data_IF_907729804517
#
_entry.id   IF_907729804517
#
_cell.length_a   1.000
_cell.length_b   1.000
_cell.length_c   1.000
_cell.angle_alpha   90.00
_cell.angle_beta   90.00
_cell.angle_gamma   90.00
#
_symmetry.space_group_name_H-M   'P 1'
#
loop_
_entity.id
_entity.type
_entity.pdbx_description
1 polymer ?
#
# COMPACT_ATOMS: atom_id res chain seq x y z
N UNK A 1 -17.64 -17.21 -17.40
CA UNK A 1 -18.75 -16.05 -16.93
C UNK A 1 -18.10 -15.48 -15.41
N UNK A 2 -18.39 -16.54 -14.49
CA UNK A 2 -18.05 -16.18 -13.42
C UNK A 2 -16.30 -15.34 -13.26
N UNK A 3 -15.33 -15.38 -14.04
CA UNK A 3 -14.01 -14.94 -13.70
C UNK A 3 -14.46 -13.68 -14.31
N UNK A 4 -14.85 -13.14 -15.33
CA UNK A 4 -15.03 -12.23 -16.20
C UNK A 4 -16.24 -10.75 -15.16
N UNK A 5 -17.00 -11.90 -14.54
CA UNK A 5 -17.45 -11.43 -13.17
C UNK A 5 -16.69 -10.72 -11.93
N UNK A 6 -16.31 -11.65 -11.16
CA UNK A 6 -14.85 -11.82 -9.93
C UNK A 6 -14.19 -10.37 -10.25
N UNK A 7 -13.54 -10.29 -11.18
CA UNK A 7 -12.55 -9.83 -11.83
C UNK A 7 -12.98 -8.12 -11.85
N UNK A 8 -14.09 -7.87 -11.89
CA UNK A 8 -14.42 -6.43 -11.90
C UNK A 8 -14.83 -6.09 -10.60
N UNK A 9 -14.89 -7.20 -9.37
CA UNK A 9 -15.16 -6.61 -7.88
C UNK A 9 -13.23 -5.51 -7.75
N UNK A 10 -13.88 -4.86 -6.53
CA UNK A 10 -12.73 -3.99 -5.95
C UNK A 10 -11.61 -4.31 -5.45
N UNK A 11 -12.15 -5.40 -4.68
CA UNK A 11 -10.82 -6.27 -3.69
C UNK A 11 -10.56 -7.80 -4.30
N UNK A 12 -10.86 -8.01 -5.80
CA UNK A 12 -10.04 -8.99 -6.85
C UNK A 12 -9.06 -8.83 -6.75
N UNK A 13 -8.24 -9.94 -5.76
CA UNK A 13 -6.70 -10.42 -5.85
C UNK A 13 -6.43 -9.03 -5.11
N UNK A 14 -6.79 -8.50 -3.96
CA UNK A 14 -6.06 -7.76 -3.24
C UNK A 14 -6.00 -8.46 -1.79
N UNK A 15 -4.50 -8.49 -1.64
CA UNK A 15 -3.83 -9.25 -0.58
C UNK A 15 -3.75 -7.95 0.12
N UNK A 16 -4.06 -8.37 1.96
CA UNK A 16 -4.31 -7.17 2.97
C UNK A 16 -3.37 -7.87 4.00
N UNK A 17 -2.85 -6.62 4.38
CA UNK A 17 -1.76 -6.20 5.65
C UNK A 17 -2.44 -5.35 6.62
N UNK A 18 -2.67 -5.46 8.18
CA UNK A 18 -2.88 -4.39 9.18
C UNK A 18 -1.47 -3.56 8.93
N UNK A 19 -1.35 -2.39 9.20
CA UNK A 19 -0.65 -1.49 9.94
C UNK A 19 -1.24 -0.13 10.34
N UNK A 20 -0.47 0.87 10.80
CA UNK A 20 -0.61 2.08 11.37
C UNK A 20 0.47 3.11 10.60
N UNK A 21 -0.51 4.24 10.16
CA UNK A 21 0.65 4.81 9.36
C UNK A 21 1.30 5.82 10.41
N UNK A 22 2.31 6.75 10.09
CA UNK A 22 3.34 7.29 10.93
C UNK A 22 2.42 8.41 12.23
N UNK A 23 1.14 8.71 12.49
CA UNK A 23 0.40 8.97 13.23
C UNK A 23 -0.26 7.85 14.14
N UNK A 24 0.26 6.63 13.79
CA UNK A 24 -0.47 5.83 14.98
C UNK A 24 -1.64 5.24 14.41
N UNK A 25 -2.34 5.69 13.35
CA UNK A 25 -3.71 5.77 12.45
C UNK A 25 -3.83 4.25 12.25
N UNK A 26 -4.96 3.06 12.39
CA UNK A 26 -5.05 2.13 12.15
C UNK A 26 -5.32 1.88 10.30
N UNK A 27 -4.72 1.18 9.99
CA UNK A 27 -4.66 1.40 8.18
C UNK A 27 -4.44 -0.34 8.14
N UNK A 28 -5.25 -0.27 6.57
CA UNK A 28 -5.29 -1.65 5.85
C UNK A 28 -4.10 -1.41 4.52
N UNK A 29 -2.84 -1.88 4.41
CA UNK A 29 -2.18 -1.97 3.08
C UNK A 29 -3.21 -3.37 2.51
N UNK A 30 -3.31 -3.00 1.29
CA UNK A 30 -3.63 -3.65 0.00
C UNK A 30 -2.48 -4.35 -0.97
N UNK A 31 -2.41 -5.04 -1.07
CA UNK A 31 -1.63 -5.40 -2.69
C UNK A 31 -1.75 -5.97 -3.48
N UNK A 32 -2.06 -5.73 -4.76
CA UNK A 32 -2.42 -6.30 -5.79
C UNK A 32 -1.60 -6.13 -7.45
N UNK A 33 -2.20 -6.38 -8.46
CA UNK A 33 -1.59 -6.56 -9.57
C UNK A 33 -0.98 -4.90 -9.81
N UNK A 34 -2.65 -4.31 -9.58
CA UNK A 34 -2.27 -2.50 -9.96
C UNK A 34 -1.51 -1.46 -9.28
N UNK A 35 -1.20 -2.23 -8.13
CA UNK A 35 -0.23 -1.61 -7.01
C UNK A 35 -0.35 -1.57 -5.91
N UNK A 36 0.26 -0.93 -5.02
CA UNK A 36 0.32 -1.05 -3.39
C UNK A 36 -1.29 0.12 -2.90
N UNK A 37 -2.16 -0.39 -2.10
CA UNK A 37 -3.53 0.19 -1.51
C UNK A 37 -3.52 0.61 -0.36
N UNK A 38 -4.36 1.57 0.23
CA UNK A 38 -4.18 2.06 1.74
C UNK A 38 -5.87 2.02 2.09
N UNK A 39 -6.34 1.91 2.83
CA UNK A 39 -7.90 1.59 3.53
C UNK A 39 -7.59 1.67 4.75
N UNK A 40 -8.36 2.77 5.04
CA UNK A 40 -9.16 3.12 6.14
C UNK A 40 -10.81 3.12 5.97
N UNK A 41 -11.40 2.17 7.70
CA UNK A 41 -12.17 2.10 8.11
C UNK A 41 -12.89 1.46 6.36
N UNK A 42 -12.40 0.67 5.81
CA UNK A 42 -12.88 -0.30 4.71
C UNK A 42 -13.23 0.78 3.31
N UNK A 43 -12.68 1.59 3.52
CA UNK A 43 -12.54 2.87 2.54
C UNK A 43 -11.46 2.67 1.81
N UNK A 44 -11.32 2.90 0.63
CA UNK A 44 -9.79 2.94 0.05
C UNK A 44 -9.74 3.98 0.11
N UNK A 45 -8.74 4.94 0.75
CA UNK A 45 -8.09 6.23 0.40
C UNK A 45 -6.89 6.87 -0.22
N UNK A 46 -5.74 5.76 -0.36
CA UNK A 46 -4.81 6.11 -1.49
C UNK A 46 -4.03 4.89 -2.35
N UNK A 47 -3.58 4.93 -3.56
CA UNK A 47 -3.22 4.46 -4.16
C UNK A 47 -2.16 4.59 -4.56
N UNK A 48 -0.80 3.32 -4.21
CA UNK A 48 0.68 4.00 -5.39
C UNK A 48 0.87 2.81 -6.34
N UNK A 49 0.66 3.13 -7.35
CA UNK A 49 0.62 2.05 -9.01
C UNK A 49 2.25 1.96 -8.56
N UNK A 50 2.17 0.41 -9.59
CA UNK A 50 3.58 -0.31 -9.56
C UNK A 50 4.67 1.09 -10.24
N UNK A 51 4.28 1.48 -11.65
CA UNK A 51 5.15 2.70 -12.73
C UNK A 51 5.93 3.64 -11.36
N UNK A 52 4.96 3.87 -10.47
CA UNK A 52 5.37 5.40 -9.35
C UNK A 52 6.50 4.82 -7.70
N UNK A 53 6.42 3.35 -8.23
CA UNK A 53 7.01 2.92 -6.81
C UNK A 53 8.40 3.11 -7.28
N UNK A 54 9.47 3.45 -6.54
CA UNK A 54 10.84 3.22 -6.77
C UNK A 54 11.66 1.97 -5.89
N UNK A 55 10.97 2.17 -4.91
CA UNK A 55 11.76 1.37 -4.01
C UNK A 55 10.70 1.03 -2.77
N UNK A 56 10.87 -0.59 -2.08
CA UNK A 56 10.29 -1.12 -1.22
C UNK A 56 11.39 -1.32 -0.23
N UNK A 57 11.20 -1.48 0.71
CA UNK A 57 12.29 -1.51 2.52
C UNK A 57 11.33 -1.81 3.65
N UNK A 58 12.27 -1.96 4.44
CA UNK A 58 11.46 -2.71 5.31
C UNK A 58 13.02 -2.14 6.90
N UNK A 59 12.25 -1.73 8.21
CA UNK A 59 13.33 -1.88 9.18
C UNK A 59 12.54 -2.13 10.21
N UNK A 60 13.14 -3.42 11.15
CA UNK A 60 12.40 -3.49 12.05
C UNK A 60 10.78 -3.89 11.45
N UNK A 61 10.60 -3.03 12.64
CA UNK A 61 8.27 -3.54 11.98
C UNK A 61 7.91 -1.96 10.84
N UNK A 62 8.63 -1.07 10.62
CA UNK A 62 8.51 -0.18 10.08
C UNK A 62 8.82 -0.88 8.20
N UNK A 63 7.84 -0.52 7.44
CA UNK A 63 7.78 -0.85 6.10
C UNK A 63 7.18 0.53 5.15
N UNK A 64 8.28 0.86 4.03
CA UNK A 64 8.49 1.93 3.77
C UNK A 64 8.53 1.97 2.00
N UNK A 65 7.99 3.07 1.25
CA UNK A 65 7.87 2.57 0.21
C UNK A 65 8.39 4.44 -0.77
N UNK A 66 9.47 4.27 -1.66
CA UNK A 66 9.58 5.19 -2.00
C UNK A 66 9.21 5.46 -3.56
N UNK A 67 8.73 6.71 -3.41
CA UNK A 67 7.58 6.99 -4.71
C UNK A 67 8.31 7.85 -5.96
N UNK A 68 8.23 8.11 -7.10
CA UNK A 68 8.82 9.42 -7.84
C UNK A 68 7.56 10.43 -8.05
N UNK A 69 8.05 11.50 -8.19
CA UNK A 69 7.84 12.61 -7.97
C UNK A 69 6.44 12.51 -9.16
N UNK A 70 5.62 12.91 -8.69
CA UNK A 70 3.90 13.95 -9.53
C UNK A 70 4.68 14.58 -10.70
N UNK A 71 4.05 14.89 -11.53
CA UNK A 71 4.27 15.97 -12.17
C UNK A 71 4.49 17.44 -11.64
N UNK A 72 3.82 18.26 -11.02
CA UNK A 72 3.99 19.04 -9.68
C UNK A 72 4.79 18.56 -8.73
N UNK A 73 5.50 17.36 -8.23
CA UNK A 73 6.24 17.23 -7.05
C UNK A 73 7.68 17.06 -7.80
N UNK A 74 8.77 17.89 -7.04
CA UNK A 74 10.24 17.92 -7.86
C UNK A 74 10.87 16.91 -7.12
N UNK A 75 10.35 16.07 -6.02
CA UNK A 75 11.38 15.34 -5.21
C UNK A 75 10.37 13.96 -5.22
N UNK A 76 10.99 13.04 -4.64
CA UNK A 76 11.28 11.85 -4.06
C UNK A 76 10.35 11.81 -2.69
N UNK A 77 9.39 10.91 -2.68
CA UNK A 77 8.31 11.07 -1.53
C UNK A 77 8.45 9.52 -0.96
N UNK A 78 9.32 9.49 0.63
CA UNK A 78 9.01 8.18 1.05
C UNK A 78 7.97 8.20 2.37
N UNK A 79 7.17 7.27 2.01
CA UNK A 79 6.24 6.74 2.89
C UNK A 79 6.35 5.63 3.48
N UNK A 80 5.89 5.94 4.95
CA UNK A 80 6.47 5.05 5.91
C UNK A 80 5.05 4.44 6.65
N UNK A 81 5.03 3.12 7.12
CA UNK A 81 3.76 2.24 7.75
C UNK A 81 4.51 1.34 8.55
N UNK A 82 3.63 1.42 9.57
CA UNK A 82 3.88 0.28 11.15
C UNK A 82 3.29 -0.64 10.96
N UNK A 83 3.96 -1.73 10.82
CA UNK A 83 3.17 -3.70 11.20
C UNK A 83 3.65 -3.61 12.32
N UNK A 84 2.83 -4.80 12.90
CA UNK A 84 2.63 -5.40 14.19
C UNK A 84 4.11 -6.01 14.50
N UNK A 85 5.02 -6.68 13.61
CA UNK A 85 5.98 -7.38 13.92
C UNK A 85 7.34 -6.95 12.90
N UNK A 86 8.39 -7.47 13.26
CA UNK A 86 9.20 -7.68 12.13
C UNK A 86 9.03 -8.22 10.60
N UNK A 87 8.75 -9.71 11.54
CA UNK A 87 7.44 -10.41 10.44
C UNK A 87 6.41 -10.38 9.52
N UNK A 88 6.37 -9.35 9.98
CA UNK A 88 4.71 -8.83 9.75
C UNK A 88 5.38 -7.49 8.42
N UNK A 89 6.40 -6.95 8.16
CA UNK A 89 7.04 -5.85 7.63
C UNK A 89 7.89 -6.77 6.63
N UNK A 90 8.64 -7.86 6.60
CA UNK A 90 9.05 -8.52 5.75
C UNK A 90 8.50 -9.34 4.94
#
# INVERSE_FOLDING_TARGET
EFLENAKKLSMYGVDLHHAKDLEGVDITLGVCSSGLLVYKDKLRINRFPWPKVLKISYKRSSFFIKIRPGEQEQYESTIGFKLPSYRAAK
#
